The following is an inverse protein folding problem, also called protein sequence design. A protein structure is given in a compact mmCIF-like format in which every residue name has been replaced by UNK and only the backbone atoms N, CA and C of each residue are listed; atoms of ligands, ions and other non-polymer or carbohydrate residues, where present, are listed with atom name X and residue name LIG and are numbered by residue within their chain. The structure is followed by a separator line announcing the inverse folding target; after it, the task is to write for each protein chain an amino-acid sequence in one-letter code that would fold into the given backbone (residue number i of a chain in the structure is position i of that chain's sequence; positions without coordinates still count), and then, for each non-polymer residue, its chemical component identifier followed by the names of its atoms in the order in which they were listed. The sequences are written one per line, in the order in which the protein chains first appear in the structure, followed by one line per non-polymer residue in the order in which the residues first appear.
data_IF_696959257067
#
_entry.id   IF_696959257067
#
_cell.length_a   1.000
_cell.length_b   1.000
_cell.length_c   1.000
_cell.angle_alpha   90.00
_cell.angle_beta   90.00
_cell.angle_gamma   90.00
#
_symmetry.space_group_name_H-M   'P 1'
#
loop_
_entity.id
_entity.type
_entity.pdbx_description
1 polymer ?
#
# COMPACT_ATOMS: atom_id res chain seq x y z
N UNK A 1 21.14 0.98 1.56
CA UNK A 1 20.53 2.62 1.41
C UNK A 1 19.93 2.56 2.18
N UNK A 2 20.27 3.91 2.90
CA UNK A 2 19.35 4.44 3.61
C UNK A 2 18.22 5.88 2.82
N UNK A 3 17.32 5.04 3.22
CA UNK A 3 15.79 5.90 1.85
C UNK A 3 16.19 7.46 2.76
N UNK A 4 16.20 8.53 1.98
CA UNK A 4 15.79 9.85 2.87
C UNK A 4 14.29 9.84 3.44
N UNK A 5 13.50 9.75 4.40
CA UNK A 5 12.22 9.88 4.63
C UNK A 5 11.65 11.04 5.86
N UNK A 6 10.54 11.11 5.74
CA UNK A 6 9.97 11.86 6.93
C UNK A 6 9.97 11.30 8.21
N UNK A 7 10.17 11.55 9.59
CA UNK A 7 9.77 10.79 10.70
C UNK A 7 8.39 10.47 10.59
N UNK A 8 8.19 9.52 11.06
CA UNK A 8 6.88 9.27 11.11
C UNK A 8 6.34 7.86 12.27
N UNK A 9 5.45 8.43 13.35
CA UNK A 9 4.92 7.43 14.39
C UNK A 9 3.79 6.86 13.91
N UNK A 10 3.37 5.25 14.96
CA UNK A 10 2.26 4.65 15.23
C UNK A 10 1.57 5.24 15.68
N UNK A 11 -0.05 5.17 14.94
CA UNK A 11 -1.35 6.17 16.04
C UNK A 11 -2.23 4.41 16.42
N UNK A 12 -2.21 4.04 15.74
CA UNK A 12 -3.26 2.84 16.19
C UNK A 12 -3.38 1.59 15.31
N UNK A 13 -3.77 0.67 15.87
CA UNK A 13 -4.19 -0.27 15.59
C UNK A 13 -5.49 -0.48 15.33
N UNK A 14 -6.58 -0.64 14.20
CA UNK A 14 -8.12 -1.34 14.15
C UNK A 14 -8.38 -2.27 14.18
N UNK A 15 -9.13 -3.28 14.91
CA UNK A 15 -9.98 -4.55 14.70
C UNK A 15 -11.05 -4.22 14.71
N UNK A 16 -12.12 -3.91 13.95
CA UNK A 16 -13.24 -3.64 13.82
C UNK A 16 -14.30 -4.88 12.67
N UNK A 17 -14.87 -4.94 12.97
CA UNK A 17 -16.08 -5.97 12.24
C UNK A 17 -16.32 -4.79 10.30
N UNK A 18 -15.21 -4.95 9.68
CA UNK A 18 -15.56 -4.41 8.39
C UNK A 18 -16.83 -5.16 7.81
N UNK A 19 -17.19 -3.91 6.96
CA UNK A 19 -18.77 -4.95 6.10
C UNK A 19 -18.16 -5.58 5.21
N UNK A 20 -17.21 -6.63 5.28
CA UNK A 20 -16.40 -7.51 4.46
C UNK A 20 -16.40 -8.63 4.68
N UNK A 21 -16.37 -9.70 4.05
CA UNK A 21 -15.99 -11.37 4.38
C UNK A 21 -15.38 -11.44 5.71
N UNK A 22 -15.69 -11.99 6.92
CA UNK A 22 -14.83 -12.29 7.96
C UNK A 22 -14.17 -13.08 7.30
N UNK A 23 -12.41 -13.30 7.51
CA UNK A 23 -11.43 -13.73 7.54
C UNK A 23 -10.61 -13.17 6.67
N UNK A 24 -10.67 -12.43 5.29
CA UNK A 24 -9.01 -12.02 4.40
C UNK A 24 -8.26 -10.80 4.70
N UNK A 25 -9.55 -9.90 5.38
CA UNK A 25 -9.25 -8.33 6.21
C UNK A 25 -8.82 -8.81 7.67
N UNK A 26 -7.62 -8.86 7.96
CA UNK A 26 -7.66 -9.29 9.65
C UNK A 26 -7.43 -8.02 10.40
N UNK A 27 -7.05 -6.87 10.44
CA UNK A 27 -6.77 -5.53 10.71
C UNK A 27 -6.06 -4.89 9.88
N UNK A 28 -6.12 -3.36 10.19
CA UNK A 28 -5.46 -2.09 10.03
C UNK A 28 -4.63 -1.22 10.80
N UNK A 29 -2.84 -0.91 10.76
CA UNK A 29 -2.51 0.14 11.40
C UNK A 29 -2.63 1.39 10.85
N UNK A 30 -2.49 2.16 11.45
CA UNK A 30 -2.55 3.88 11.35
C UNK A 30 -1.16 3.93 11.72
N UNK A 31 -0.42 4.79 10.90
CA UNK A 31 0.60 5.64 11.20
C UNK A 31 0.48 7.20 10.75
N UNK A 32 1.24 7.91 10.95
CA UNK A 32 1.09 9.78 10.31
C UNK A 32 2.54 9.63 10.31
N UNK A 33 2.81 10.45 9.36
CA UNK A 33 3.97 11.95 8.96
C UNK A 33 3.40 13.26 8.86
N UNK A 34 4.25 13.97 9.61
CA UNK A 34 4.31 15.86 9.31
C UNK A 34 4.84 16.05 8.30
N UNK A 35 4.95 16.86 7.14
CA UNK A 35 5.72 17.34 6.32
C UNK A 35 6.58 18.59 6.80
N UNK A 36 8.27 18.35 6.70
CA UNK A 36 8.24 19.82 7.14
C UNK A 36 8.56 21.14 6.42
N UNK A 37 8.16 20.77 4.81
CA UNK A 37 7.81 21.80 3.77
C UNK A 37 6.82 22.46 3.47
N UNK A 38 5.52 21.30 3.79
CA UNK A 38 4.14 21.70 3.57
C UNK A 38 3.45 22.12 4.98
N UNK A 39 3.86 21.66 6.01
CA UNK A 39 3.31 21.69 7.86
C UNK A 39 2.27 20.56 7.66
N UNK A 40 2.08 20.17 6.31
CA UNK A 40 0.38 19.20 6.49
C UNK A 40 1.35 17.73 6.59
N UNK A 41 -0.06 17.18 7.93
CA UNK A 41 0.06 16.11 8.13
C UNK A 41 -0.80 14.87 7.47
N UNK A 42 -0.33 13.91 7.04
CA UNK A 42 -0.05 12.74 6.51
C UNK A 42 -0.79 11.08 7.20
N UNK A 43 -1.63 10.61 6.69
CA UNK A 43 -1.93 9.30 7.12
C UNK A 43 -1.73 8.57 6.42
N UNK A 44 -0.80 7.07 6.62
CA UNK A 44 -0.94 5.76 6.34
C UNK A 44 -1.43 4.71 6.63
N UNK A 45 -2.25 4.28 5.71
CA UNK A 45 -3.00 3.13 6.60
C UNK A 45 -2.06 1.63 5.94
N UNK A 46 -1.83 0.49 6.83
CA UNK A 46 -1.34 -0.26 6.26
C UNK A 46 -2.06 -1.52 6.54
N UNK A 47 -3.09 -2.12 5.43
CA UNK A 47 -3.98 -3.06 5.89
C UNK A 47 -3.03 -4.29 5.83
N UNK A 48 -3.40 -5.50 6.95
CA UNK A 48 -2.94 -6.35 7.64
C UNK A 48 -4.15 -7.17 6.79
N UNK A 49 -3.65 -8.54 6.09
CA UNK A 49 -4.75 -9.39 5.21
C UNK A 49 -4.00 -10.58 5.48
N UNK A 50 -4.65 -11.72 5.51
CA UNK A 50 -3.90 -13.40 5.27
C UNK A 50 -2.80 -13.34 4.75
N UNK A 51 -2.55 -14.53 4.77
CA UNK A 51 -0.85 -15.35 4.08
C UNK A 51 0.39 -13.53 4.01
N UNK A 52 0.01 -13.20 5.36
CA UNK A 52 1.22 -12.06 5.41
C UNK A 52 1.00 -10.84 4.19
N UNK A 53 -0.04 -10.39 4.16
CA UNK A 53 0.16 -9.68 3.17
C UNK A 53 -0.16 -8.21 3.32
N UNK A 54 0.18 -7.06 2.91
CA UNK A 54 0.26 -5.90 3.75
C UNK A 54 -0.09 -5.17 2.57
N UNK A 55 -0.98 -4.20 2.42
CA UNK A 55 -1.80 -3.45 1.86
C UNK A 55 -1.43 -1.92 2.03
N UNK A 56 -0.76 -0.83 1.27
CA UNK A 56 -0.32 0.60 1.65
C UNK A 56 -0.84 1.33 1.35
N UNK A 57 -2.06 2.13 1.89
CA UNK A 57 -2.68 3.31 1.39
C UNK A 57 -2.21 4.49 2.09
N UNK A 58 -1.94 5.99 1.78
CA UNK A 58 -1.77 7.24 1.91
C UNK A 58 -2.49 8.22 1.56
N UNK A 59 -2.90 9.04 2.56
CA UNK A 59 -3.70 10.40 1.92
C UNK A 59 -3.34 11.54 3.25
N UNK A 60 -3.48 13.00 2.85
CA UNK A 60 -4.01 14.09 3.67
C UNK A 60 -4.80 13.57 4.83
N UNK A 61 -4.02 13.97 5.92
CA UNK A 61 -5.23 14.23 7.05
C UNK A 61 -6.15 14.97 7.24
N UNK A 62 -6.22 15.84 6.43
CA UNK A 62 -7.06 17.08 5.95
C UNK A 62 -8.23 16.44 5.36
N UNK A 63 -8.31 15.24 4.43
CA UNK A 63 -9.09 14.67 3.01
C UNK A 63 -9.78 13.25 4.19
N UNK A 64 -9.18 13.27 5.11
CA UNK A 64 -9.53 11.90 6.31
C UNK A 64 -10.88 11.25 6.07
N UNK A 65 -12.10 12.59 6.02
CA UNK A 65 -13.66 12.06 6.14
C UNK A 65 -14.04 12.28 4.28
N UNK A 66 -13.42 12.32 2.92
CA UNK A 66 -13.72 12.23 2.08
C UNK A 66 -13.65 10.72 1.43
N UNK A 67 -14.86 10.61 0.41
CA UNK A 67 -14.79 9.40 -0.17
C UNK A 67 -13.85 9.15 -1.05
N UNK A 68 -13.41 10.90 -1.90
CA UNK A 68 -12.11 10.48 -3.25
C UNK A 68 -10.85 10.84 -1.84
N UNK A 69 -10.70 10.95 -1.20
CA UNK A 69 -9.17 10.60 -0.20
C UNK A 69 -8.11 10.42 -1.02
N UNK A 70 -7.95 9.84 -1.66
CA UNK A 70 -6.91 8.66 -2.40
C UNK A 70 -6.69 9.33 -3.74
N UNK A 71 -7.80 10.21 -4.54
CA UNK A 71 -7.76 10.55 -5.42
C UNK A 71 -7.51 11.77 -5.69
N UNK A 72 -8.03 12.51 -4.74
CA UNK A 72 -7.57 14.19 -4.75
C UNK A 72 -6.20 14.72 -4.64
N UNK A 73 -5.01 15.67 -5.72
CA UNK A 73 -4.30 15.92 -5.60
C UNK A 73 -4.27 16.94 -4.36
N UNK A 74 -3.06 16.81 -4.16
CA UNK A 74 -2.57 18.22 -2.64
C UNK A 74 -2.05 19.06 -3.19
N UNK A 75 -1.40 19.12 -4.46
CA UNK A 75 -0.66 19.88 -4.77
C UNK A 75 0.29 20.64 -3.97
N UNK A 76 1.07 20.07 -3.19
CA UNK A 76 2.07 20.12 -2.14
C UNK A 76 3.69 19.96 -2.70
N UNK A 77 3.73 19.22 -4.26
CA UNK A 77 4.95 19.18 -4.89
C UNK A 77 5.82 18.72 -3.99
N UNK A 78 5.44 17.59 -3.46
CA UNK A 78 5.91 16.74 -1.92
C UNK A 78 5.73 15.24 -2.18
N UNK A 79 6.26 14.54 -3.31
CA UNK A 79 5.69 13.16 -3.85
C UNK A 79 6.66 12.30 -2.95
N UNK A 80 8.14 12.37 -3.83
CA UNK A 80 8.61 11.64 -3.55
C UNK A 80 9.13 11.27 -1.80
N UNK A 81 9.41 12.22 -1.16
CA UNK A 81 9.40 12.00 0.42
C UNK A 81 8.46 11.52 0.98
N UNK A 82 7.20 11.58 0.73
CA UNK A 82 5.94 11.31 1.25
C UNK A 82 5.93 9.71 0.97
N UNK A 83 6.48 9.39 -0.58
CA UNK A 83 6.44 7.87 -0.95
C UNK A 83 7.44 7.11 -0.13
N UNK A 84 8.55 8.15 -0.15
CA UNK A 84 10.03 7.32 0.67
C UNK A 84 9.17 6.73 2.45
N UNK A 85 8.31 7.85 2.74
CA UNK A 85 8.19 7.38 4.06
C UNK A 85 6.83 6.35 4.27
N UNK A 86 6.60 6.14 3.07
CA UNK A 86 5.34 4.85 2.92
C UNK A 86 6.30 3.90 2.67
N UNK A 87 7.16 3.77 2.57
CA UNK A 87 8.21 2.64 1.89
C UNK A 87 9.46 2.71 2.84
N UNK A 88 9.58 3.49 3.83
CA UNK A 88 10.18 2.98 5.14
C UNK A 88 9.30 2.39 5.95
N UNK A 89 7.92 2.94 6.23
CA UNK A 89 7.27 1.85 7.29
C UNK A 89 7.16 0.40 6.29
N UNK A 90 7.28 -0.20 5.30
CA UNK A 90 7.01 -1.00 4.52
C UNK A 90 8.10 -1.94 4.86
N UNK A 91 9.50 -1.19 4.81
CA UNK A 91 10.73 -1.60 5.27
C UNK A 91 10.95 -2.11 6.82
N UNK A 92 10.46 -1.50 8.04
CA UNK A 92 10.16 -1.59 9.19
C UNK A 92 9.09 -2.40 9.35
N UNK A 93 7.97 -3.04 8.82
CA UNK A 93 7.24 -4.10 8.42
C UNK A 93 7.81 -5.41 7.98
N UNK A 94 7.95 -5.34 6.59
CA UNK A 94 9.33 -6.48 6.72
C UNK A 94 10.33 -6.64 7.36
N UNK A 95 10.83 -5.87 8.50
CA UNK A 95 11.83 -6.04 9.33
C UNK A 95 10.93 -6.94 10.25
N UNK A 96 10.08 -6.86 10.97
CA UNK A 96 9.12 -6.86 11.81
C UNK A 96 8.59 -8.63 11.54
N UNK A 97 8.01 -8.48 10.00
CA UNK A 97 7.28 -9.52 9.61
C UNK A 97 8.47 -10.29 8.31
N UNK A 98 9.21 -11.10 8.37
CA UNK A 98 10.22 -11.64 7.22
C UNK A 98 9.34 -12.30 6.07
N UNK A 99 8.28 -12.95 6.48
CA UNK A 99 7.37 -13.17 5.57
C UNK A 99 6.76 -12.09 5.22
N UNK A 100 6.55 -11.02 4.88
CA UNK A 100 5.80 -9.82 4.67
C UNK A 100 6.00 -9.72 3.11
N UNK A 101 4.21 -9.70 2.39
CA UNK A 101 4.26 -9.44 0.66
C UNK A 101 3.65 -8.14 0.83
N UNK A 102 3.86 -7.18 -0.35
CA UNK A 102 2.65 -6.30 -0.11
C UNK A 102 2.27 -6.19 -1.17
N UNK A 103 1.35 -4.99 -0.85
CA UNK A 103 0.77 -4.79 -2.27
C UNK A 103 -0.03 -3.12 -2.17
N UNK A 104 -0.07 -2.40 -3.19
CA UNK A 104 -0.78 -0.80 -3.75
C UNK A 104 -1.54 -0.64 -4.72
N UNK A 105 -2.16 0.15 -4.95
CA UNK A 105 -3.23 0.38 -6.05
C UNK A 105 -2.66 1.91 -6.12
N UNK A 106 -2.22 2.54 -7.60
CA UNK A 106 -2.15 3.83 -8.20
C UNK A 106 -3.00 4.06 -8.09
N UNK A 107 -3.94 5.16 -7.30
CA UNK A 107 -5.10 5.44 -7.65
C UNK A 107 -5.05 6.09 -8.63
N UNK A 108 -6.46 6.77 -9.84
CA UNK A 108 -6.65 7.23 -10.52
C UNK A 108 -7.06 9.06 -9.65
N UNK A 109 -6.41 10.34 -10.57
CA UNK A 109 -6.81 11.30 -10.39
C UNK A 109 -8.50 11.53 -10.75
N UNK A 110 -9.34 12.34 -10.52
CA UNK A 110 -10.73 12.37 -10.54
C UNK A 110 -10.78 12.47 -12.11
N UNK A 111 -9.90 12.85 -12.97
CA UNK A 111 -9.48 13.17 -14.62
C UNK A 111 -8.76 11.79 -15.23
N UNK A 112 -8.00 10.76 -14.45
CA UNK A 112 -7.74 9.94 -14.79
C UNK A 112 -7.84 8.95 -14.65
N UNK A 113 -8.30 8.32 -15.92
CA UNK A 113 -8.53 6.72 -16.15
C UNK A 113 -7.89 5.69 -15.03
N UNK A 114 -8.95 4.72 -14.61
CA UNK A 114 -7.73 3.54 -13.96
C UNK A 114 -6.99 2.35 -14.15
N UNK A 115 -6.92 2.65 -15.44
CA UNK A 115 -5.49 1.79 -16.16
C UNK A 115 -4.38 2.93 -16.11
N UNK A 116 -2.84 2.20 -15.76
CA UNK A 116 -2.03 3.12 -15.45
C UNK A 116 -1.73 4.48 -15.43
N UNK A 117 -2.06 4.33 -14.10
CA UNK A 117 -2.13 5.94 -13.79
C UNK A 117 -0.75 5.90 -13.33
N UNK A 118 -1.05 7.69 -13.58
CA UNK A 118 0.52 8.64 -12.89
C UNK A 118 0.91 8.18 -11.84
N UNK A 119 0.26 7.92 -10.57
CA UNK A 119 0.71 7.51 -9.12
C UNK A 119 1.11 5.75 -9.49
N UNK A 120 0.37 4.95 -10.34
CA UNK A 120 0.70 3.74 -10.25
C UNK A 120 2.45 3.69 -11.30
N UNK A 121 2.45 4.22 -12.28
CA UNK A 121 3.37 4.45 -12.81
C UNK A 121 4.81 4.62 -11.84
N UNK A 122 4.50 5.91 -11.14
CA UNK A 122 5.81 6.28 -10.00
C UNK A 122 5.70 5.20 -8.71
N UNK A 123 4.62 4.88 -8.21
CA UNK A 123 5.02 3.90 -6.86
C UNK A 123 5.84 2.59 -7.49
N UNK A 124 5.38 2.16 -8.63
CA UNK A 124 6.24 0.86 -9.34
C UNK A 124 7.69 1.00 -9.30
N UNK A 125 8.17 2.14 -9.89
CA UNK A 125 9.47 2.55 -10.36
C UNK A 125 10.55 2.84 -8.96
N UNK A 126 10.08 3.43 -8.06
CA UNK A 126 10.26 3.57 -6.40
C UNK A 126 10.38 2.25 -5.39
N UNK A 127 9.61 1.14 -5.81
CA UNK A 127 9.24 -0.21 -5.52
C UNK A 127 10.75 -1.05 -5.35
N UNK A 128 10.57 -0.82 -7.25
CA UNK A 128 11.79 -1.85 -7.56
C UNK A 128 12.96 -1.21 -7.59
N UNK A 129 13.46 -0.12 -6.75
CA UNK A 129 14.36 0.38 -5.95
C UNK A 129 14.67 -0.10 -4.67
N UNK A 130 13.88 -0.08 -3.93
CA UNK A 130 13.94 -0.81 -2.55
C UNK A 130 13.70 -2.25 -2.45
N UNK A 131 12.76 -3.08 -2.93
CA UNK A 131 12.27 -3.93 -2.87
C UNK A 131 12.89 -4.69 -4.36
N UNK A 132 14.15 -5.35 -4.18
CA UNK A 132 14.54 -5.68 -5.43
C UNK A 132 14.10 -7.66 -5.56
N UNK A 133 14.37 -7.59 -7.03
CA UNK A 133 14.09 -9.29 -7.16
C UNK A 133 14.71 -10.60 -6.79
N UNK A 134 15.58 -10.35 -5.84
CA UNK A 134 15.83 -11.01 -5.04
C UNK A 134 14.64 -11.96 -4.14
N UNK A 135 14.58 -11.49 -2.89
CA UNK A 135 13.61 -11.88 -2.04
C UNK A 135 11.96 -11.39 -2.65
N UNK A 136 11.39 -11.14 -3.71
CA UNK A 136 10.24 -10.52 -3.63
C UNK A 136 10.05 -11.10 -5.32
N UNK A 137 8.77 -11.57 -5.89
CA UNK A 137 8.01 -11.70 -7.27
C UNK A 137 7.67 -10.25 -7.36
N UNK A 138 7.70 -9.73 -8.42
CA UNK A 138 6.92 -8.15 -8.71
C UNK A 138 5.71 -8.73 -9.62
N UNK A 139 4.25 -8.83 -9.26
CA UNK A 139 3.44 -8.72 -10.54
C UNK A 139 2.57 -7.70 -10.42
N UNK A 140 2.17 -7.29 -12.06
CA UNK A 140 1.16 -6.07 -12.07
C UNK A 140 0.02 -6.27 -12.64
N UNK A 141 -0.84 -5.80 -12.81
CA UNK A 141 -2.26 -5.67 -13.23
C UNK A 141 -2.02 -4.34 -13.69
N UNK A 142 -2.15 -3.47 -15.12
CA UNK A 142 -2.22 -2.48 -15.45
C UNK A 142 -2.99 -1.51 -15.55
N UNK A 143 -4.28 -2.45 -16.08
CA UNK A 143 -5.63 -2.45 -16.05
C UNK A 143 -6.30 -1.35 -14.89
N UNK A 144 -5.86 -2.23 -13.51
CA UNK A 144 -6.54 -2.20 -12.50
C UNK A 144 -5.37 -1.20 -11.78
N UNK A 145 -4.02 -0.88 -12.20
CA UNK A 145 -3.03 -0.07 -11.68
C UNK A 145 -2.28 -0.26 -10.23
N UNK A 146 -2.33 -2.10 -10.37
CA UNK A 146 -2.06 -2.65 -9.33
C UNK A 146 -0.80 -3.48 -9.17
N UNK A 147 0.08 -3.27 -8.18
CA UNK A 147 0.92 -3.73 -7.88
C UNK A 147 1.17 -4.42 -6.79
N UNK A 148 1.57 -6.10 -6.91
CA UNK A 148 2.08 -6.93 -5.52
C UNK A 148 3.54 -7.23 -5.81
N UNK A 149 4.16 -7.78 -4.15
CA UNK A 149 5.55 -7.98 -4.05
C UNK A 149 4.90 -9.12 -3.06
N UNK A 150 5.37 -10.41 -3.66
CA UNK A 150 4.67 -11.27 -3.34
C UNK A 150 6.44 -11.96 -2.65
N UNK A 151 6.28 -12.27 -1.24
CA UNK A 151 7.66 -12.78 -0.75
C UNK A 151 8.13 -13.99 -1.18
N UNK A 152 9.06 -14.76 -1.94
CA UNK A 152 9.58 -15.81 -2.51
C UNK A 152 8.94 -16.75 -1.43
N UNK A 153 9.86 -16.53 -0.61
CA UNK A 153 9.61 -17.75 0.67
C UNK A 153 7.84 -18.17 0.75
N UNK A 154 6.86 -17.15 0.75
CA UNK A 154 5.72 -17.61 0.96
C UNK A 154 5.32 -18.40 -0.50
N UNK A 155 5.68 -17.33 -1.12
CA UNK A 155 5.07 -18.30 -2.44
C UNK A 155 5.65 -19.66 -2.80
N UNK A 156 6.73 -19.98 -2.21
CA UNK A 156 7.52 -21.07 -2.63
C UNK A 156 6.78 -22.40 -1.09
N UNK A 157 6.36 -21.85 -0.25
CA UNK A 157 5.57 -22.61 0.99
C UNK A 157 4.05 -23.09 0.33
N UNK A 158 3.44 -21.99 -0.21
CA UNK A 158 2.49 -22.22 -1.13
C UNK A 158 2.01 -21.91 -2.59
N UNK A 159 2.07 -22.67 -3.63
CA UNK A 159 1.95 -22.28 -4.97
C UNK A 159 0.85 -21.92 -5.09
N UNK A 160 -0.29 -21.89 -4.67
CA UNK A 160 -1.50 -21.72 -4.42
C UNK A 160 -2.05 -20.09 -3.87
N UNK A 161 -0.49 -19.00 -3.01
CA UNK A 161 -1.06 -18.10 -2.52
C UNK A 161 -1.00 -16.87 -3.88
N UNK A 162 -1.07 -16.92 -4.96
CA UNK A 162 -1.40 -15.60 -5.66
C UNK A 162 -2.71 -15.72 -5.77
N UNK A 163 -3.45 -17.20 -6.65
CA UNK A 163 -4.78 -17.43 -6.11
C UNK A 163 -5.70 -17.36 -5.19
N UNK A 164 -4.96 -17.62 -3.66
CA UNK A 164 -5.53 -17.07 -2.82
C UNK A 164 -6.12 -15.66 -2.52
N UNK A 165 -4.65 -15.20 -2.88
CA UNK A 165 -5.24 -13.38 -2.37
C UNK A 165 -5.81 -12.87 -3.33
N UNK A 166 -6.07 -13.25 -4.60
CA UNK A 166 -6.85 -12.73 -6.10
C UNK A 166 -8.56 -12.71 -5.37
N UNK A 167 -8.46 -13.94 -4.66
CA UNK A 167 -10.01 -14.72 -4.40
C UNK A 167 -10.10 -13.69 -3.02
N UNK A 168 -9.82 -13.74 -2.70
CA UNK A 168 -9.56 -12.86 -1.05
C UNK A 168 -9.80 -11.30 -1.92
N UNK A 169 -9.60 -11.38 -2.27
CA UNK A 169 -9.75 -9.42 -3.11
C UNK A 169 -10.90 -9.47 -3.85
N UNK A 170 -11.16 -9.96 -4.57
CA UNK A 170 -12.38 -10.06 -5.15
C UNK A 170 -13.73 -10.72 -4.31
N UNK A 171 -13.64 -11.34 -3.42
CA UNK A 171 -14.48 -11.60 -2.55
C UNK A 171 -14.82 -10.12 -1.65
N UNK A 172 -13.83 -9.65 -1.26
CA UNK A 172 -13.73 -8.92 -0.27
C UNK A 172 -14.21 -7.03 -1.24
N UNK A 173 -13.62 -6.48 -2.45
CA UNK A 173 -14.20 -5.90 -3.25
C UNK A 173 -14.79 -6.27 -4.45
N UNK A 174 -15.54 -6.96 -4.78
CA UNK A 174 -16.36 -7.17 -6.07
C UNK A 174 -16.15 -6.07 -7.15
N UNK A 175 -15.84 -4.95 -7.49
CA UNK A 175 -15.94 -3.69 -8.07
C UNK A 175 -14.52 -4.28 -8.55
N UNK A 176 -13.42 -5.48 -8.19
CA UNK A 176 -11.93 -5.57 -8.72
C UNK A 176 -12.26 -7.33 -9.72
N UNK A 177 -13.41 -7.48 -9.95
CA UNK A 177 -14.11 -8.52 -11.70
C UNK A 177 -14.10 -7.27 -12.42
#
# INVERSE_FOLDING_TARGET
MEIKHYPYRFVKKVTEPWDGPQGFLLYKYLYSFKSPKSHQTYWVWVEVYEHHLYAVKFHLKAHRDSSKRYNLMTGLNEPRECIYTCMAIMAETAKKDPRASFGFIGANRVDEPEENTSRFRVYRRYTLTLFGPGEYEHLVNIEKSTYLLINKKELSANPGLIKDIVEGFKELYPYFD
#
